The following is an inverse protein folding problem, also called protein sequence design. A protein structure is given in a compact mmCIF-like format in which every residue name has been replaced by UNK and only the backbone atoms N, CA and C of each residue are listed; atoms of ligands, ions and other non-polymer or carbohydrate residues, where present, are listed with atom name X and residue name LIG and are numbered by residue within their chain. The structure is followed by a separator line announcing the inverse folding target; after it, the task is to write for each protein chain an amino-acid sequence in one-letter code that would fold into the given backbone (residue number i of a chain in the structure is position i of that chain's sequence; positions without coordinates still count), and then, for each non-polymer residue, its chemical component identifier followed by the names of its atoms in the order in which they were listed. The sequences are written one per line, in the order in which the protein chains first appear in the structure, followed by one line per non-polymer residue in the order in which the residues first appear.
data_IF_277206890283
#
_entry.id   IF_277206890283
#
_cell.length_a   1.000
_cell.length_b   1.000
_cell.length_c   1.000
_cell.angle_alpha   90.00
_cell.angle_beta   90.00
_cell.angle_gamma   90.00
#
_symmetry.space_group_name_H-M   'P 1'
#
loop_
_entity.id
_entity.type
_entity.pdbx_description
1 polymer ?
#
# COMPACT_ATOMS: atom_id res chain seq x y z
N UNK A 1 -5.78 -16.42 8.32
CA UNK A 1 -6.98 -16.51 7.95
C UNK A 1 -8.28 -15.64 8.23
N UNK A 2 -7.83 -14.88 8.02
CA UNK A 2 -9.01 -13.19 8.85
C UNK A 2 -10.11 -12.83 7.70
N UNK A 3 -10.67 -13.69 6.79
CA UNK A 3 -11.82 -13.23 5.61
C UNK A 3 -12.77 -13.94 5.87
N UNK A 4 -13.07 -14.73 7.32
CA UNK A 4 -14.04 -15.65 7.35
C UNK A 4 -15.36 -14.91 7.48
N UNK A 5 -15.99 -13.94 7.63
CA UNK A 5 -17.20 -13.97 7.73
C UNK A 5 -17.43 -12.13 7.51
N UNK A 6 -16.91 -11.37 6.51
CA UNK A 6 -17.28 -10.17 5.92
C UNK A 6 -18.11 -10.83 4.24
N UNK A 7 -18.90 -10.21 4.11
CA UNK A 7 -19.94 -9.69 2.75
C UNK A 7 -18.77 -9.15 1.92
N UNK A 8 -19.03 -10.51 0.91
CA UNK A 8 -17.82 -9.89 -0.41
C UNK A 8 -18.90 -9.03 -1.55
N UNK A 9 -18.66 -8.35 -2.07
CA UNK A 9 -19.33 -7.14 -3.43
C UNK A 9 -19.41 -8.58 -4.64
N UNK A 10 -20.50 -9.15 -4.92
CA UNK A 10 -20.76 -9.86 -6.12
C UNK A 10 -19.30 -9.57 -7.47
N UNK A 11 -18.96 -8.10 -7.39
CA UNK A 11 -17.69 -8.17 -8.52
C UNK A 11 -16.46 -8.52 -7.79
N UNK A 12 -16.48 -9.03 -6.84
CA UNK A 12 -14.95 -9.58 -6.15
C UNK A 12 -14.60 -10.93 -6.57
N UNK A 13 -13.90 -10.72 -7.31
CA UNK A 13 -12.99 -12.04 -7.94
C UNK A 13 -11.43 -12.36 -7.45
N UNK A 14 -11.70 -13.33 -6.37
CA UNK A 14 -10.14 -13.51 -5.71
C UNK A 14 -9.72 -14.08 -6.37
N UNK A 15 -9.39 -15.06 -7.83
CA UNK A 15 -8.30 -15.63 -8.41
C UNK A 15 -7.60 -14.41 -8.94
N UNK A 16 -8.61 -12.96 -9.59
CA UNK A 16 -7.93 -12.21 -10.09
C UNK A 16 -7.14 -10.91 -9.19
N UNK A 17 -7.59 -10.92 -7.97
CA UNK A 17 -6.74 -10.80 -6.91
C UNK A 17 -5.44 -11.28 -6.31
N UNK A 18 -5.45 -12.42 -6.81
CA UNK A 18 -4.60 -13.06 -6.28
C UNK A 18 -3.29 -13.07 -7.50
N UNK A 19 -3.68 -13.34 -8.89
CA UNK A 19 -3.10 -12.76 -10.01
C UNK A 19 -2.41 -11.14 -9.88
N UNK A 20 -2.95 -10.29 -9.54
CA UNK A 20 -2.94 -9.01 -8.88
C UNK A 20 -2.17 -8.66 -7.98
N UNK A 21 -1.50 -10.04 -6.96
CA UNK A 21 -1.14 -9.71 -6.16
C UNK A 21 0.44 -10.49 -5.56
N UNK A 22 0.74 -10.82 -7.01
CA UNK A 22 1.90 -11.90 -7.45
C UNK A 22 3.12 -10.94 -6.91
N UNK A 23 3.75 -11.78 -6.32
CA UNK A 23 5.01 -11.10 -5.25
C UNK A 23 5.10 -10.05 -4.11
N UNK A 24 3.47 -10.57 -3.67
CA UNK A 24 3.06 -9.94 -2.36
C UNK A 24 3.92 -10.97 -0.94
N UNK A 25 4.07 -10.40 -0.01
CA UNK A 25 4.19 -11.09 0.95
C UNK A 25 2.83 -11.61 1.92
N UNK A 26 2.72 -12.39 2.74
CA UNK A 26 1.65 -12.66 3.60
C UNK A 26 0.84 -11.52 3.97
N UNK A 27 2.17 -10.59 4.71
CA UNK A 27 1.83 -9.57 5.54
C UNK A 27 1.16 -8.53 4.42
N UNK A 28 1.51 -8.25 3.48
CA UNK A 28 1.14 -7.27 2.58
C UNK A 28 -0.13 -7.62 1.92
N UNK A 29 -0.50 -8.82 1.73
CA UNK A 29 -2.25 -9.24 1.75
C UNK A 29 -2.63 -9.23 2.91
N UNK A 30 -2.27 -9.66 3.93
CA UNK A 30 -3.44 -8.54 4.94
C UNK A 30 -3.39 -7.25 4.94
N UNK A 31 -2.51 -6.48 4.91
CA UNK A 31 -2.68 -5.25 5.05
C UNK A 31 -3.54 -4.78 3.57
N UNK A 32 -3.59 -5.42 2.57
CA UNK A 32 -4.57 -5.22 1.68
C UNK A 32 -6.01 -5.23 1.76
N UNK A 33 -6.12 -6.73 2.43
CA UNK A 33 -7.25 -6.83 2.96
C UNK A 33 -8.05 -6.19 4.00
N UNK A 34 -6.90 -5.31 5.09
CA UNK A 34 -7.62 -4.82 6.26
C UNK A 34 -7.74 -3.08 6.06
N UNK A 35 -7.36 -2.71 4.22
CA UNK A 35 -7.83 -1.62 3.88
C UNK A 35 -8.28 -1.19 2.98
N UNK A 36 -9.00 -2.63 2.34
CA UNK A 36 -10.25 -2.52 1.43
C UNK A 36 -11.44 -2.47 2.48
N UNK A 37 -11.43 -3.27 3.51
CA UNK A 37 -12.32 -3.66 4.35
C UNK A 37 -12.68 -1.60 5.27
N UNK A 38 -11.36 -1.11 5.41
CA UNK A 38 -11.77 0.11 6.15
C UNK A 38 -12.18 0.92 4.65
N UNK A 39 -11.85 0.87 3.60
CA UNK A 39 -12.05 1.57 2.53
C UNK A 39 -13.77 1.73 2.43
N UNK A 40 -14.48 0.34 2.48
CA UNK A 40 -15.68 -0.21 3.00
C UNK A 40 -16.35 0.65 3.67
N UNK A 41 -15.80 0.84 4.67
CA UNK A 41 -16.04 1.43 6.04
C UNK A 41 -16.37 3.15 5.38
N UNK A 42 -15.27 3.16 5.24
CA UNK A 42 -14.91 5.07 4.96
C UNK A 42 -15.96 4.92 4.25
N UNK A 43 -16.47 4.48 3.06
CA UNK A 43 -17.95 4.71 2.20
C UNK A 43 -19.01 4.84 3.00
N UNK A 44 -19.15 4.00 3.74
CA UNK A 44 -20.68 3.85 4.48
C UNK A 44 -20.41 4.76 5.34
N UNK A 45 -19.45 5.53 6.30
CA UNK A 45 -19.32 6.83 6.86
C UNK A 45 -19.90 7.84 5.89
N UNK A 46 -18.92 8.08 5.21
CA UNK A 46 -19.33 9.52 4.26
C UNK A 46 -20.68 9.89 3.84
N UNK A 47 -21.34 9.29 4.04
CA UNK A 47 -22.75 9.52 4.16
C UNK A 47 -23.36 10.66 5.03
N UNK A 48 -22.81 10.83 6.02
CA UNK A 48 -22.48 11.90 6.85
C UNK A 48 -23.94 11.65 8.09
N UNK A 49 -23.95 10.46 8.38
CA UNK A 49 -24.43 9.26 9.40
C UNK A 49 -23.63 8.41 9.88
N UNK A 50 -23.44 8.30 11.49
CA UNK A 50 -22.81 7.18 12.27
C UNK A 50 -23.19 5.77 11.73
N UNK A 51 -22.81 5.04 10.74
CA UNK A 51 -23.61 3.62 10.86
C UNK A 51 -23.61 2.87 11.72
N UNK A 52 -25.07 2.09 12.19
CA UNK A 52 -25.25 0.88 13.02
C UNK A 52 -24.37 -0.07 12.91
N UNK A 53 -24.10 -0.82 13.65
CA UNK A 53 -23.81 -2.08 14.02
C UNK A 53 -23.90 -2.79 12.81
N UNK A 54 -25.25 -2.86 13.09
CA UNK A 54 -25.94 -3.86 11.44
C UNK A 54 -25.29 -3.74 9.89
N UNK A 55 -25.65 -2.25 10.09
CA UNK A 55 -24.74 -1.60 8.76
C UNK A 55 -23.42 -1.80 8.58
N UNK A 56 -22.27 -2.31 8.87
CA UNK A 56 -21.19 -1.88 9.53
C UNK A 56 -20.68 -3.86 9.06
N UNK A 57 -21.94 -4.51 9.68
CA UNK A 57 -22.19 -5.92 9.71
C UNK A 57 -22.49 -6.47 8.35
N UNK A 58 -23.35 -5.77 8.00
CA UNK A 58 -23.49 -6.08 6.39
C UNK A 58 -22.79 -4.99 5.41
N UNK A 59 -21.73 -4.61 5.57
CA UNK A 59 -20.98 -3.59 4.58
C UNK A 59 -20.56 -4.75 4.08
N UNK A 60 -20.55 -4.53 2.66
CA UNK A 60 -20.29 -5.43 1.37
C UNK A 60 -19.15 -4.29 0.77
N UNK A 61 -17.13 -5.82 1.04
CA UNK A 61 -16.35 -4.77 0.62
C UNK A 61 -16.02 -5.26 -0.91
N UNK A 62 -16.44 -4.12 -1.77
CA UNK A 62 -16.18 -4.18 -3.29
C UNK A 62 -15.19 -4.25 -3.86
N UNK A 63 -14.59 -4.06 -5.15
CA UNK A 63 -13.72 -4.49 -5.93
C UNK A 63 -12.73 -3.24 -5.68
N UNK A 64 -13.20 -1.85 -5.72
CA UNK A 64 -12.93 -0.63 -5.59
C UNK A 64 -12.23 -0.27 -4.61
N UNK A 65 -12.76 -1.20 -3.75
CA UNK A 65 -12.29 -1.21 -2.00
C UNK A 65 -10.39 -1.65 -1.90
N UNK A 66 -10.50 -2.74 -3.15
CA UNK A 66 -9.02 -3.66 -3.23
C UNK A 66 -8.50 -2.99 -4.02
N UNK A 67 -8.92 -2.21 -4.81
CA UNK A 67 -8.12 -1.19 -6.25
C UNK A 67 -7.56 -0.27 -5.11
N UNK A 68 -8.12 0.88 -4.30
CA UNK A 68 -7.64 1.60 -3.53
C UNK A 68 -6.93 1.04 -2.71
N UNK A 69 -6.79 0.02 -1.96
CA UNK A 69 -5.86 -0.81 -0.82
C UNK A 69 -4.81 -0.98 -1.70
N UNK A 70 -4.91 -1.97 -3.15
CA UNK A 70 -3.65 -2.12 -3.74
C UNK A 70 -2.87 -0.77 -3.97
N UNK A 71 -3.46 0.32 -4.51
CA UNK A 71 -2.38 1.55 -4.55
C UNK A 71 -1.45 1.63 -3.74
N UNK A 72 -1.98 1.38 -2.26
CA UNK A 72 -1.10 1.75 -1.04
C UNK A 72 -0.18 0.42 -0.69
N UNK A 73 -0.62 -0.52 -0.66
CA UNK A 73 0.06 -1.61 -0.18
C UNK A 73 0.36 -2.80 -1.48
N UNK A 74 0.00 -2.25 -2.72
CA UNK A 74 0.00 -3.58 -3.51
C UNK A 74 1.40 -3.15 -3.82
N UNK A 75 2.35 -4.26 -5.06
CA UNK A 75 3.30 -4.87 -5.78
C UNK A 75 4.04 -3.23 -6.11
N UNK A 76 3.29 -2.41 -7.17
CA UNK A 76 3.66 -1.05 -7.19
C UNK A 76 4.26 0.07 -6.67
N UNK A 77 3.18 -0.25 -5.03
CA UNK A 77 3.59 0.82 -4.27
C UNK A 77 5.20 0.75 -3.56
N UNK A 78 5.23 -0.91 -3.59
CA UNK A 78 6.57 -1.33 -2.94
C UNK A 78 7.46 -1.18 -4.15
N UNK A 79 7.42 -1.03 -5.02
CA UNK A 79 8.55 -0.77 -6.07
C UNK A 79 8.62 0.66 -6.41
N UNK A 80 7.81 1.44 -6.02
CA UNK A 80 7.80 2.91 -5.98
C UNK A 80 8.85 2.93 -4.31
N UNK A 81 8.46 2.49 -3.44
CA UNK A 81 9.27 2.55 -2.15
C UNK A 81 10.85 2.12 -2.07
N UNK A 82 11.09 1.09 -2.99
CA UNK A 82 12.72 0.54 -3.12
C UNK A 82 13.49 1.37 -4.00
N UNK A 83 12.45 1.79 -5.56
CA UNK A 83 13.16 3.24 -6.12
C UNK A 83 13.73 4.28 -5.30
N UNK A 84 12.65 4.41 -4.45
CA UNK A 84 13.16 6.19 -3.75
C UNK A 84 14.12 5.85 -2.63
N UNK A 85 14.36 5.08 -1.92
CA UNK A 85 15.42 4.27 -1.15
C UNK A 85 16.71 4.10 -1.87
N UNK A 86 17.00 3.25 -3.27
CA UNK A 86 18.26 3.47 -3.91
C UNK A 86 18.63 4.54 -4.49
N UNK A 87 17.52 5.46 -4.67
CA UNK A 87 18.24 6.64 -5.20
C UNK A 87 18.62 7.85 -3.84
N UNK A 88 18.03 7.56 -2.76
CA UNK A 88 18.42 8.56 -1.79
C UNK A 88 19.58 8.16 -1.02
N UNK A 89 19.85 6.83 -1.11
CA UNK A 89 21.55 6.02 -0.88
C UNK A 89 22.31 6.36 -1.59
N UNK A 90 22.00 6.58 -3.47
CA UNK A 90 23.07 6.86 -3.88
C UNK A 90 23.21 8.68 -3.99
N UNK A 91 22.14 9.32 -3.95
CA UNK A 91 22.36 10.37 -4.15
C UNK A 91 23.47 10.78 -2.77
N UNK A 92 23.11 10.24 -1.25
CA UNK A 92 24.05 10.57 -0.46
C UNK A 92 25.12 10.24 -0.50
N UNK A 93 25.58 8.86 -1.13
CA UNK A 93 26.91 8.41 -1.71
C UNK A 93 27.40 9.67 -2.61
N UNK A 94 26.84 9.99 -3.31
CA UNK A 94 27.62 10.96 -4.55
C UNK A 94 28.07 12.15 -3.68
N UNK A 95 26.96 13.02 -2.84
CA UNK A 95 27.09 14.09 -1.59
C UNK A 95 28.96 13.70 -1.42
N UNK A 96 28.81 12.57 -0.66
CA UNK A 96 30.16 12.12 0.20
C UNK A 96 31.19 12.64 -0.71
N UNK A 97 31.40 11.19 -2.03
CA UNK A 97 32.22 11.47 -2.54
C UNK A 97 32.86 12.98 -3.35
N UNK A 98 31.60 13.45 -3.56
CA UNK A 98 32.10 14.67 -4.04
C UNK A 98 32.61 16.00 -2.95
N UNK A 99 32.29 15.79 -2.12
CA UNK A 99 33.09 16.70 -0.72
C UNK A 99 34.09 16.35 -0.15
N UNK A 100 34.49 14.88 -0.08
CA UNK A 100 36.08 14.65 -0.43
C UNK A 100 36.66 14.99 -1.06
N UNK A 101 36.51 14.88 -2.27
CA UNK A 101 37.46 15.74 -3.53
C UNK A 101 37.89 16.74 -3.51
N UNK A 102 36.78 17.55 -3.06
CA UNK A 102 36.68 19.32 -2.90
C UNK A 102 37.97 19.38 -1.48
N UNK A 103 37.40 18.55 -0.51
CA UNK A 103 38.78 18.67 0.65
C UNK A 103 40.32 18.41 0.39
N UNK A 104 40.16 17.54 -0.70
CA UNK A 104 41.64 16.67 -1.06
C UNK A 104 42.07 17.98 -2.12
N UNK A 105 41.18 18.25 -2.89
CA UNK A 105 41.81 19.62 -4.21
C UNK A 105 42.51 20.55 -2.84
N UNK A 106 41.41 21.27 -1.76
CA UNK A 106 41.74 22.45 -1.65
C UNK A 106 43.02 22.11 -0.34
N UNK A 107 43.31 21.25 0.47
CA UNK A 107 44.47 20.62 0.74
C UNK A 107 45.64 21.14 0.41
N UNK A 108 45.69 20.64 -0.94
CA UNK A 108 46.49 20.69 -2.16
C UNK A 108 46.67 21.67 -2.37
N UNK A 109 46.82 22.93 -1.69
CA UNK A 109 47.06 24.59 -2.23
C UNK A 109 47.74 24.97 -1.13
#
# INVERSE_FOLDING_TARGET
IHTGKRPMGEDVDLDALAEKTEGCTGADIAAICNEAVMNAVRRLVAGGKMPTEEEIASCKVEATDFEKAMDKFGPESRKKLKDYKSRSETLSQTLYDEHEREMEENEGR
#
